data_IF_237601391424
#
_entry.id   IF_237601391424
#
_cell.length_a   1.000
_cell.length_b   1.000
_cell.length_c   1.000
_cell.angle_alpha   90.00
_cell.angle_beta   90.00
_cell.angle_gamma   90.00
#
_symmetry.space_group_name_H-M   'P 1'
#
loop_
_entity.id
_entity.type
_entity.pdbx_description
1 polymer ?
#
# COMPACT_ATOMS: atom_id res chain seq x y z
N UNK A 1 -15.14 -11.41 34.54
CA UNK A 1 -15.87 -11.72 33.36
C UNK A 1 -14.89 -11.48 32.25
N UNK A 2 -14.75 -12.15 31.92
CA UNK A 2 -13.89 -11.79 30.54
C UNK A 2 -14.02 -11.08 29.61
N UNK A 3 -14.04 -10.01 29.63
CA UNK A 3 -13.63 -9.29 28.21
C UNK A 3 -13.46 -10.05 26.72
N UNK A 4 -13.75 -10.88 26.42
CA UNK A 4 -13.61 -10.94 25.08
C UNK A 4 -13.79 -9.65 23.90
N UNK A 5 -12.89 -9.04 23.65
CA UNK A 5 -12.81 -8.17 23.14
C UNK A 5 -12.28 -8.41 22.03
N UNK A 6 -13.21 -8.40 20.70
CA UNK A 6 -13.05 -9.18 19.38
C UNK A 6 -11.46 -8.33 19.17
N UNK A 7 -10.80 -9.59 18.95
CA UNK A 7 -9.44 -8.80 18.25
C UNK A 7 -9.52 -8.21 17.05
N UNK A 8 -9.28 -7.15 16.64
CA UNK A 8 -10.36 -5.75 15.97
C UNK A 8 -9.15 -6.39 14.51
N UNK A 9 -8.93 -7.37 13.87
CA UNK A 9 -8.71 -7.61 12.63
C UNK A 9 -9.14 -6.52 11.29
N UNK A 10 -10.07 -6.03 12.10
CA UNK A 10 -10.08 -4.76 10.76
C UNK A 10 -9.05 -3.35 11.73
N UNK A 11 -7.66 -3.65 10.79
CA UNK A 11 -6.70 -2.71 10.81
C UNK A 11 -7.68 -2.10 9.47
N UNK A 12 -7.72 -1.01 9.92
CA UNK A 12 -8.88 0.54 9.35
C UNK A 12 -8.08 0.17 7.80
N UNK A 13 -8.79 -0.10 6.72
CA UNK A 13 -7.79 -0.11 5.81
C UNK A 13 -8.58 1.06 5.18
N UNK A 14 -7.83 1.84 6.02
CA UNK A 14 -8.15 3.87 5.36
C UNK A 14 -7.02 3.75 4.54
N UNK A 15 -7.31 4.72 4.05
CA UNK A 15 -6.77 5.45 2.45
C UNK A 15 -5.09 5.90 2.98
N UNK A 16 -4.29 5.63 2.28
CA UNK A 16 -2.88 5.74 2.55
C UNK A 16 -2.63 7.61 2.92
N UNK A 17 -2.97 8.21 3.94
CA UNK A 17 -2.86 9.78 4.31
C UNK A 17 -1.36 9.83 4.23
N UNK A 18 -0.73 10.64 3.73
CA UNK A 18 0.48 11.09 4.23
C UNK A 18 0.76 12.82 4.62
N UNK A 19 1.16 12.99 6.08
CA UNK A 19 2.05 14.04 6.21
C UNK A 19 2.87 14.81 5.74
N UNK A 20 3.29 14.09 5.36
CA UNK A 20 4.74 14.49 4.78
C UNK A 20 5.25 14.44 3.53
N UNK A 21 5.60 15.16 2.61
CA UNK A 21 5.54 15.08 0.79
C UNK A 21 6.36 14.40 0.12
N UNK A 22 7.71 14.38 1.13
CA UNK A 22 8.92 13.54 0.84
C UNK A 22 8.50 12.24 1.30
N UNK A 23 7.56 11.72 2.38
CA UNK A 23 7.48 9.83 2.39
C UNK A 23 6.32 10.48 1.49
N UNK A 24 5.47 10.33 1.15
CA UNK A 24 4.99 10.72 -0.13
C UNK A 24 5.56 10.30 -1.56
N UNK A 25 6.35 10.99 -1.55
CA UNK A 25 7.00 11.02 -2.99
C UNK A 25 8.46 9.45 -2.87
N UNK A 26 8.39 9.52 -2.04
CA UNK A 26 9.29 7.75 -1.73
C UNK A 26 8.09 6.36 -2.26
N UNK A 27 6.96 6.84 -1.59
CA UNK A 27 6.07 5.46 -1.76
C UNK A 27 5.68 5.81 -3.34
N UNK A 28 5.50 6.71 -3.95
CA UNK A 28 5.17 6.70 -5.24
C UNK A 28 6.33 6.69 -5.89
N UNK A 29 7.96 6.79 -5.69
CA UNK A 29 8.67 6.56 -6.82
C UNK A 29 8.97 5.26 -6.32
N UNK A 30 8.35 3.78 -5.06
CA UNK A 30 8.67 2.79 -5.10
C UNK A 30 7.39 1.91 -5.81
N UNK A 31 6.74 2.60 -5.56
CA UNK A 31 5.72 1.61 -7.01
C UNK A 31 5.68 1.99 -8.02
N UNK A 32 6.18 3.08 -8.71
CA UNK A 32 6.02 3.73 -10.30
C UNK A 32 7.54 2.71 -10.47
N UNK A 33 9.07 2.52 -9.45
CA UNK A 33 10.04 1.21 -9.99
C UNK A 33 9.24 0.19 -10.34
N UNK A 34 8.04 -0.18 -9.46
CA UNK A 34 7.47 -1.53 -9.40
C UNK A 34 7.05 -2.07 -10.76
N UNK A 35 6.21 -1.03 -10.99
CA UNK A 35 5.64 -0.78 -13.13
C UNK A 35 6.68 -0.70 -13.77
N UNK A 36 7.45 -0.15 -13.49
CA UNK A 36 8.44 0.21 -14.71
C UNK A 36 9.16 -1.37 -14.82
N UNK A 37 9.29 -2.53 -13.71
CA UNK A 37 9.76 -3.46 -13.62
C UNK A 37 8.84 -4.47 -13.97
N UNK A 38 7.57 -3.80 -14.42
CA UNK A 38 6.52 -4.99 -14.10
C UNK A 38 5.71 -6.12 -13.45
N UNK A 39 6.28 -5.50 -12.33
CA UNK A 39 6.51 -6.35 -10.99
C UNK A 39 4.58 -6.16 -10.37
N UNK A 40 4.32 -5.60 -11.00
CA UNK A 40 2.92 -4.85 -10.70
C UNK A 40 2.29 -4.34 -11.88
N UNK A 41 0.79 -3.72 -11.98
CA UNK A 41 -0.15 -2.98 -12.90
C UNK A 41 0.32 -1.26 -12.53
N UNK A 42 0.14 -0.51 -13.55
CA UNK A 42 0.32 0.80 -13.36
C UNK A 42 -1.18 0.87 -12.63
N UNK A 43 -2.33 0.64 -12.80
CA UNK A 43 -3.35 1.07 -12.29
C UNK A 43 -3.38 0.97 -10.45
N UNK A 44 -2.26 0.96 -10.07
CA UNK A 44 -1.62 0.93 -8.41
C UNK A 44 -1.45 2.17 -8.11
N UNK A 45 -0.26 2.61 -9.13
CA UNK A 45 0.01 3.92 -9.28
C UNK A 45 -0.63 5.06 -9.79
N UNK A 46 -1.64 4.44 -10.44
CA UNK A 46 -2.68 5.80 -10.44
C UNK A 46 -3.48 5.78 -9.58
N UNK A 47 -4.09 4.84 -8.82
CA UNK A 47 -4.57 4.50 -7.35
C UNK A 47 -4.20 5.38 -6.31
N UNK A 48 -2.60 5.28 -6.41
CA UNK A 48 -1.92 5.87 -5.00
C UNK A 48 -2.14 7.65 -5.89
N UNK A 49 -1.89 8.08 -6.89
CA UNK A 49 -2.25 9.09 -7.20
C UNK A 49 -3.62 9.94 -7.05
N UNK A 50 -4.52 9.12 -7.50
CA UNK A 50 -5.77 9.65 -6.53
C UNK A 50 -5.67 9.45 -5.17
N UNK A 51 -5.19 9.07 -4.53
CA UNK A 51 -5.62 9.00 -3.05
C UNK A 51 -6.32 7.86 -2.56
N UNK A 52 -6.43 6.87 -3.28
CA UNK A 52 -7.73 5.54 -2.82
C UNK A 52 -6.97 4.36 -2.85
N UNK A 53 -5.56 4.22 -2.65
CA UNK A 53 -4.41 3.00 -2.37
C UNK A 53 -4.75 3.34 -0.76
N UNK A 54 -5.27 2.09 -0.26
CA UNK A 54 -5.27 1.72 1.09
C UNK A 54 -4.00 1.43 1.40
N UNK A 55 -3.65 1.60 3.38
CA UNK A 55 -2.73 0.84 4.11
C UNK A 55 -2.61 -0.76 3.30
N UNK A 56 -3.91 -1.44 3.64
CA UNK A 56 -4.22 -3.30 2.78
C UNK A 56 -3.63 -3.50 1.66
N UNK A 57 -4.31 -2.56 0.74
CA UNK A 57 -3.49 -2.63 -0.66
C UNK A 57 -2.27 -2.52 -0.86
N UNK A 58 -1.45 -1.41 -0.40
CA UNK A 58 0.17 -1.35 0.40
C UNK A 58 0.41 -2.41 0.45
N UNK A 59 0.18 -3.13 1.56
CA UNK A 59 1.10 -4.21 1.98
C UNK A 59 0.66 -5.50 1.46
N UNK A 60 -0.18 -5.39 0.00
CA UNK A 60 -0.35 -6.62 -0.61
C UNK A 60 0.86 -6.57 -1.77
N UNK A 61 0.79 -5.14 -2.38
CA UNK A 61 1.16 -4.92 -3.10
C UNK A 61 2.90 -4.90 -3.15
N UNK A 62 3.90 -4.97 -1.55
CA UNK A 62 4.97 -5.26 -0.87
C UNK A 62 5.24 -6.55 -0.75
N UNK A 63 3.97 -7.22 -0.61
CA UNK A 63 4.20 -8.90 -0.96
C UNK A 63 4.69 -9.43 -1.81
N UNK A 64 3.37 -9.05 -3.11
CA UNK A 64 3.99 -9.16 -4.51
C UNK A 64 5.28 -9.06 -5.50
N UNK A 65 5.93 -7.83 -5.31
CA UNK A 65 6.61 -7.41 -5.63
C UNK A 65 8.38 -7.92 -5.07
N UNK A 66 8.17 -8.13 -4.07
CA UNK A 66 9.13 -9.24 -3.06
C UNK A 66 9.26 -10.42 -3.61
N UNK A 67 8.48 -11.16 -4.10
CA UNK A 67 7.80 -12.46 -4.95
C UNK A 67 8.04 -12.46 -6.01
N UNK A 68 8.42 -11.32 -6.87
CA UNK A 68 8.75 -11.39 -8.47
C UNK A 68 9.16 -10.76 -8.49
N UNK A 69 10.54 -10.00 -7.54
CA UNK A 69 11.66 -9.49 -8.14
C UNK A 69 12.94 -10.63 -7.36
N UNK A 70 12.44 -12.03 -7.30
CA UNK A 70 13.40 -12.93 -6.94
C UNK A 70 13.44 -14.13 -7.92
#
# INVERSE_FOLDING_TARGET
MEDNKPLQTEKDDDKMKFTNETTKAAVRNYLKQSVDKKLIDKSHLDKFDAGTLTGGDFEGLKIIIAQRSN
#
